data_IF_047768228060
#
_entry.id   IF_047768228060
#
_cell.length_a   1.000
_cell.length_b   1.000
_cell.length_c   1.000
_cell.angle_alpha   90.00
_cell.angle_beta   90.00
_cell.angle_gamma   90.00
#
_symmetry.space_group_name_H-M   'P 1'
#
loop_
_entity.id
_entity.type
_entity.pdbx_description
1 polymer ?
#
# COMPACT_ATOMS: atom_id res chain seq x y z
N UNK A 1 31.86 -1.14 0.24
CA UNK A 1 31.38 -1.60 -0.95
C UNK A 1 31.03 -0.55 -2.02
N UNK A 2 31.13 -0.79 -3.33
CA UNK A 2 30.12 0.38 -4.20
C UNK A 2 29.14 -0.54 -4.41
N UNK A 3 27.88 0.11 -4.59
CA UNK A 3 26.65 -0.34 -4.52
C UNK A 3 26.44 -0.97 -6.26
N UNK A 4 25.49 -2.08 -6.07
CA UNK A 4 25.39 -2.43 -7.13
C UNK A 4 24.78 -1.77 -8.53
N UNK A 5 25.46 -1.61 -9.39
CA UNK A 5 24.47 -0.89 -10.52
C UNK A 5 24.01 -1.55 -11.75
N UNK A 6 24.67 -2.98 -11.99
CA UNK A 6 24.53 -3.94 -13.05
C UNK A 6 23.08 -4.86 -12.49
N UNK A 7 22.41 -5.16 -13.49
CA UNK A 7 21.10 -6.14 -13.16
C UNK A 7 21.71 -7.62 -13.30
N UNK A 8 20.92 -8.29 -12.59
CA UNK A 8 21.62 -9.92 -12.33
C UNK A 8 20.19 -10.20 -12.07
N UNK A 9 19.64 -11.25 -12.68
CA UNK A 9 18.47 -11.92 -11.96
C UNK A 9 18.32 -12.35 -10.79
N UNK A 10 19.54 -12.79 -9.96
CA UNK A 10 19.86 -12.82 -8.56
C UNK A 10 18.78 -11.41 -7.84
N UNK A 11 19.65 -11.07 -8.42
CA UNK A 11 19.72 -9.62 -7.06
C UNK A 11 18.01 -8.95 -7.70
N UNK A 12 17.69 -9.49 -8.91
CA UNK A 12 16.27 -8.93 -9.23
C UNK A 12 14.94 -9.87 -8.38
N UNK A 13 15.47 -10.87 -8.56
CA UNK A 13 14.50 -12.12 -7.20
C UNK A 13 14.97 -11.79 -5.94
N UNK A 14 15.91 -11.38 -5.32
CA UNK A 14 16.37 -11.23 -4.18
C UNK A 14 15.54 -9.63 -3.67
N UNK A 15 15.48 -8.78 -4.77
CA UNK A 15 14.68 -7.89 -4.11
C UNK A 15 12.91 -8.11 -3.87
N UNK A 16 12.70 -8.82 -5.28
CA UNK A 16 11.05 -9.24 -5.24
C UNK A 16 10.62 -10.55 -3.95
N UNK A 17 11.70 -11.37 -3.26
CA UNK A 17 11.34 -12.17 -1.99
C UNK A 17 10.81 -11.40 -1.47
N UNK A 18 12.34 -9.97 -0.39
CA UNK A 18 12.02 -9.23 0.42
C UNK A 18 10.62 -8.47 0.45
N UNK A 19 10.58 -8.15 -0.91
CA UNK A 19 8.71 -7.23 -0.98
C UNK A 19 7.77 -8.09 -0.83
N UNK A 20 8.11 -9.30 -1.39
CA UNK A 20 6.87 -10.03 -0.79
C UNK A 20 7.00 -10.31 0.81
N UNK A 21 7.89 -10.58 1.57
CA UNK A 21 8.02 -10.85 2.57
C UNK A 21 7.36 -9.79 3.60
N UNK A 22 7.48 -8.67 3.00
CA UNK A 22 6.48 -7.21 3.43
C UNK A 22 7.78 -6.57 3.78
N UNK A 23 8.81 -6.38 3.66
CA UNK A 23 10.17 -5.20 3.24
C UNK A 23 9.46 -3.91 1.98
N UNK A 24 9.59 -2.57 2.82
CA UNK A 24 9.93 -1.79 1.98
C UNK A 24 11.16 -1.99 1.23
N UNK A 25 10.84 -1.49 -0.58
CA UNK A 25 11.61 -0.84 -1.68
C UNK A 25 12.80 -0.21 -0.61
N UNK A 26 12.68 0.62 -0.04
CA UNK A 26 13.47 2.22 0.77
C UNK A 26 14.08 1.05 1.93
N UNK A 27 13.82 -0.13 2.57
CA UNK A 27 14.53 -0.60 3.59
C UNK A 27 15.09 -1.55 2.55
N UNK A 28 14.71 -2.10 2.01
CA UNK A 28 16.01 -3.06 1.05
C UNK A 28 17.07 -2.68 0.86
N UNK A 29 17.01 -1.36 -0.02
CA UNK A 29 17.87 -0.57 -0.84
C UNK A 29 18.88 0.63 0.88
N UNK A 30 18.40 0.05 1.67
CA UNK A 30 19.57 0.61 2.53
C UNK A 30 20.62 -0.21 2.62
N UNK A 31 20.87 -1.17 2.69
CA UNK A 31 21.66 -2.36 2.58
C UNK A 31 22.82 -1.79 1.74
N UNK A 32 23.89 -2.17 1.82
CA UNK A 32 25.01 -1.75 1.15
C UNK A 32 25.69 -2.90 -0.20
N UNK A 33 25.05 -4.06 0.22
CA UNK A 33 24.90 -5.04 -1.12
C UNK A 33 23.65 -4.84 -1.85
N UNK A 34 23.01 -3.99 -1.66
CA UNK A 34 21.73 -3.58 -2.63
C UNK A 34 21.90 -2.57 -3.24
N UNK A 35 21.53 -2.38 -4.44
CA UNK A 35 21.23 -1.37 -5.78
C UNK A 35 20.39 -0.44 -4.73
N UNK A 36 20.77 0.98 -5.58
CA UNK A 36 20.06 2.34 -5.17
C UNK A 36 18.62 2.30 -5.54
N UNK A 37 18.11 2.96 -5.11
CA UNK A 37 16.43 2.87 -5.55
C UNK A 37 16.19 3.39 -6.56
N UNK A 38 16.84 4.38 -6.86
CA UNK A 38 16.95 4.43 -8.77
C UNK A 38 17.27 3.75 -9.34
N UNK A 39 18.20 2.89 -8.94
CA UNK A 39 18.55 1.94 -9.83
C UNK A 39 17.87 0.71 -10.24
N UNK A 40 16.62 0.57 -9.35
CA UNK A 40 16.38 -0.42 -8.80
C UNK A 40 14.51 0.35 -9.80
N UNK A 41 14.38 1.58 -9.93
CA UNK A 41 13.68 2.01 -11.03
C UNK A 41 13.78 2.23 -12.20
N UNK A 42 15.02 2.10 -12.63
CA UNK A 42 15.76 2.28 -13.71
C UNK A 42 15.47 0.97 -14.33
N UNK A 43 15.31 -0.22 -13.74
CA UNK A 43 15.23 -1.77 -14.28
C UNK A 43 14.35 -1.94 -14.21
N UNK A 44 12.80 -1.62 -13.57
CA UNK A 44 11.99 -1.23 -14.08
C UNK A 44 11.05 -0.46 -15.00
N UNK A 45 11.86 0.44 -15.29
CA UNK A 45 11.27 0.97 -16.97
C UNK A 45 11.89 0.28 -18.10
N UNK A 46 12.61 -0.14 -18.05
CA UNK A 46 13.66 -0.75 -18.74
C UNK A 46 12.45 -1.96 -19.52
N UNK A 47 11.69 -1.37 -21.21
CA UNK A 47 11.07 -2.17 -21.56
C UNK A 47 11.35 -4.07 -22.01
N UNK A 48 13.21 -4.14 -21.78
CA UNK A 48 13.54 -5.28 -22.09
C UNK A 48 13.64 -6.08 -21.07
N UNK A 49 12.79 -5.83 -19.95
CA UNK A 49 13.12 -6.42 -18.51
C UNK A 49 11.35 -7.17 -17.89
N UNK A 50 10.80 -7.35 -18.84
CA UNK A 50 9.27 -7.61 -18.80
C UNK A 50 9.03 -9.11 -17.87
N UNK A 51 9.93 -9.62 -17.43
CA UNK A 51 9.94 -10.89 -16.65
C UNK A 51 9.95 -10.19 -14.93
N UNK A 52 11.07 -8.69 -15.02
CA UNK A 52 11.39 -8.45 -13.98
C UNK A 52 10.48 -7.25 -13.50
N UNK A 53 9.24 -6.84 -14.51
CA UNK A 53 7.82 -5.88 -13.59
C UNK A 53 7.29 -6.59 -13.52
N UNK A 54 6.90 -8.36 -13.87
CA UNK A 54 5.82 -8.91 -13.67
C UNK A 54 5.98 -9.76 -12.62
N UNK A 55 7.40 -9.83 -12.03
CA UNK A 55 7.73 -10.69 -10.34
C UNK A 55 7.72 -9.95 -9.80
N UNK A 56 7.78 -8.17 -9.89
CA UNK A 56 7.87 -7.25 -8.98
C UNK A 56 6.35 -7.03 -8.97
N UNK A 57 5.69 -6.86 -9.42
CA UNK A 57 3.99 -6.52 -9.22
C UNK A 57 3.24 -7.11 -8.72
N UNK A 58 4.05 -9.09 -8.82
CA UNK A 58 3.23 -9.97 -8.21
C UNK A 58 4.01 -9.96 -6.46
N UNK A 59 5.19 -9.97 -6.26
CA UNK A 59 5.92 -9.32 -5.30
C UNK A 59 5.04 -8.29 -4.56
N UNK A 60 4.37 -7.07 -5.13
CA UNK A 60 3.90 -5.97 -4.10
C UNK A 60 2.63 -6.23 -3.99
N UNK A 61 2.14 -7.61 -4.95
CA UNK A 61 0.45 -8.31 -4.47
C UNK A 61 0.97 -9.06 -3.30
N UNK A 62 1.64 -9.60 -3.30
CA UNK A 62 1.94 -10.75 -2.10
C UNK A 62 2.21 -10.21 -0.85
N UNK A 63 3.50 -8.64 -0.61
CA UNK A 63 3.08 -7.76 0.17
C UNK A 63 1.93 -7.28 0.78
N UNK A 64 1.10 -7.05 0.15
CA UNK A 64 -0.26 -6.74 0.65
C UNK A 64 -1.07 -8.06 1.52
N UNK A 65 -0.83 -9.21 1.36
CA UNK A 65 -1.19 -9.87 1.98
C UNK A 65 -0.27 -10.02 3.74
N UNK A 66 0.99 -10.09 3.44
CA UNK A 66 1.83 -9.70 4.23
C UNK A 66 1.30 -8.51 5.46
N UNK A 67 1.32 -7.93 4.49
CA UNK A 67 0.96 -6.32 5.32
C UNK A 67 -0.33 -6.70 6.03
N UNK A 68 -1.17 -7.05 5.97
CA UNK A 68 -2.40 -7.87 6.65
C UNK A 68 -2.64 -8.76 7.33
N UNK A 69 -1.58 -9.76 7.44
CA UNK A 69 -1.28 -10.66 8.16
C UNK A 69 -0.55 -10.07 9.23
N UNK A 70 0.17 -9.02 9.60
CA UNK A 70 0.76 -8.34 10.44
C UNK A 70 -0.31 -7.46 11.41
N UNK A 71 -0.99 -7.19 10.76
CA UNK A 71 -2.24 -5.76 11.59
C UNK A 71 -2.36 -6.54 12.79
N UNK A 72 -3.18 -8.05 12.77
CA UNK A 72 -3.37 -9.03 14.11
C UNK A 72 -2.36 -8.65 15.08
N UNK A 73 -1.13 -8.82 14.88
CA UNK A 73 0.22 -8.86 15.88
C UNK A 73 -0.07 -7.35 16.38
N UNK A 74 0.39 -6.65 15.53
CA UNK A 74 0.05 -4.75 15.95
C UNK A 74 -0.67 -4.75 16.88
N UNK A 75 -1.96 -5.01 16.26
CA UNK A 75 -3.17 -5.07 17.79
C UNK A 75 -3.68 -5.70 18.87
N UNK A 76 -2.63 -6.47 18.73
CA UNK A 76 -2.43 -7.45 20.10
C UNK A 76 -1.62 -7.43 20.44
N UNK A 77 -0.08 -6.55 20.31
CA UNK A 77 1.08 -6.44 20.78
C UNK A 77 0.95 -5.44 22.01
N UNK A 78 0.22 -5.53 23.29
CA UNK A 78 0.49 -4.49 24.38
C UNK A 78 1.38 -4.22 24.96
N UNK A 79 2.72 -4.54 24.32
CA UNK A 79 4.14 -4.47 25.29
C UNK A 79 4.34 -3.17 25.04
N UNK A 80 4.74 -2.25 25.96
CA UNK A 80 5.24 -1.13 25.96
C UNK A 80 4.02 -0.05 26.29
N UNK A 81 2.96 -0.39 26.67
CA UNK A 81 1.37 0.49 26.56
C UNK A 81 1.38 1.32 28.23
N UNK A 82 2.18 0.45 28.98
CA UNK A 82 2.25 0.78 30.07
C UNK A 82 4.19 1.61 30.29
N UNK A 83 4.09 2.94 30.95
CA UNK A 83 5.45 3.38 31.38
C UNK A 83 5.44 3.85 32.84
N UNK A 84 6.77 4.22 32.98
CA UNK A 84 6.64 3.90 34.91
C UNK A 84 6.40 5.65 34.56
N UNK A 85 5.97 6.50 35.63
CA UNK A 85 5.66 7.53 35.93
C UNK A 85 6.77 8.01 37.02
N UNK A 86 7.37 8.53 37.11
CA UNK A 86 8.75 9.10 37.93
C UNK A 86 8.16 10.38 38.44
N UNK A 87 9.04 10.56 39.75
CA UNK A 87 8.93 11.84 40.01
C UNK A 87 10.17 13.05 40.11
N UNK A 88 10.05 14.37 40.02
CA UNK A 88 11.51 14.77 39.91
C UNK A 88 12.69 14.56 40.77
N UNK A 89 13.04 13.31 41.86
CA UNK A 89 13.52 12.64 42.10
C UNK A 89 14.26 11.16 41.61
N UNK A 90 13.43 11.03 40.57
CA UNK A 90 13.26 9.85 39.79
C UNK A 90 12.78 8.37 40.64
N UNK A 91 12.38 8.59 41.95
CA UNK A 91 11.27 7.78 42.32
C UNK A 91 10.08 7.25 41.40
N UNK A 92 9.79 5.48 40.88
CA UNK A 92 8.73 5.36 40.49
C UNK A 92 7.61 5.64 41.51
N UNK A 93 6.22 6.18 40.81
CA UNK A 93 5.09 6.94 41.79
C UNK A 93 3.92 5.98 41.05
N UNK A 94 3.98 5.04 39.94
CA UNK A 94 2.78 4.81 39.54
C UNK A 94 3.48 4.20 37.85
N UNK A 95 2.21 3.65 37.59
CA UNK A 95 2.19 3.69 35.88
C UNK A 95 0.92 4.54 35.48
N UNK A 96 1.82 4.31 34.02
CA UNK A 96 0.33 5.54 32.93
C UNK A 96 0.56 4.73 31.34
N UNK A 97 -0.28 4.88 31.14
CA UNK A 97 -0.33 5.03 29.65
C UNK A 97 0.65 5.30 29.00
N UNK A 98 1.00 4.56 27.91
CA UNK A 98 1.91 5.20 27.13
C UNK A 98 1.61 5.39 25.58
N UNK A 99 0.69 6.44 25.69
CA UNK A 99 0.07 6.82 24.44
C UNK A 99 0.72 7.28 23.24
N UNK A 100 1.96 7.10 23.32
CA UNK A 100 2.86 7.41 21.58
C UNK A 100 2.66 5.73 21.16
N UNK A 101 2.62 4.71 22.41
CA UNK A 101 3.26 3.66 21.65
C UNK A 101 1.45 3.07 20.67
N UNK A 102 0.66 3.70 21.91
CA UNK A 102 -0.55 2.79 21.04
C UNK A 102 -1.07 3.47 19.41
N UNK A 103 -0.79 5.24 19.94
CA UNK A 103 -1.02 5.74 18.86
C UNK A 103 -0.25 5.47 17.59
N UNK A 104 1.25 4.98 17.52
CA UNK A 104 1.75 4.42 16.51
C UNK A 104 1.70 3.49 15.92
N UNK A 105 1.02 2.35 16.88
CA UNK A 105 0.31 1.08 16.19
C UNK A 105 -1.03 1.02 16.04
N UNK A 106 -2.04 2.32 15.99
CA UNK A 106 -3.06 2.88 15.23
C UNK A 106 -2.62 3.26 13.97
N UNK A 107 -1.54 3.79 13.77
CA UNK A 107 -1.00 4.40 12.72
C UNK A 107 -0.26 3.66 11.70
N UNK A 108 0.45 2.37 12.35
CA UNK A 108 0.80 1.31 11.90
C UNK A 108 0.01 0.96 10.94
N UNK A 109 -1.27 0.15 11.46
CA UNK A 109 -2.66 -0.76 11.21
C UNK A 109 -2.95 0.80 9.46
N UNK A 110 -3.28 1.27 10.11
CA UNK A 110 -4.15 2.36 9.36
C UNK A 110 -2.94 2.61 7.85
N UNK A 111 -1.40 2.82 7.66
CA UNK A 111 -0.94 2.58 6.91
C UNK A 111 -0.72 1.21 6.34
N UNK A 112 -0.80 -0.01 7.07
CA UNK A 112 -0.65 -0.93 6.03
C UNK A 112 -2.25 -1.30 5.41
N UNK A 113 -3.20 -1.13 5.86
CA UNK A 113 -4.63 -1.15 5.55
C UNK A 113 -4.66 -0.26 3.96
N UNK A 114 -4.05 1.03 3.72
CA UNK A 114 -4.22 1.76 3.07
C UNK A 114 -3.18 1.45 1.94
N UNK A 115 -2.30 0.59 2.54
CA UNK A 115 -0.96 -0.02 1.16
C UNK A 115 -2.27 -1.13 0.44
N UNK A 116 -2.18 -1.97 1.59
CA UNK A 116 -2.99 -3.39 0.88
C UNK A 116 -3.68 -2.83 0.04
N UNK A 117 -5.08 -1.92 0.30
CA UNK A 117 -5.94 -1.17 -0.49
C UNK A 117 -5.40 -0.65 -1.80
N UNK A 118 -4.72 0.10 -1.77
CA UNK A 118 -3.84 0.52 -3.09
C UNK A 118 -3.04 -0.59 -4.02
N UNK A 119 -2.46 -1.74 -3.40
CA UNK A 119 -1.84 -2.85 -3.94
C UNK A 119 -2.65 -3.68 -4.30
N UNK A 120 -3.76 -4.10 -3.24
CA UNK A 120 -5.00 -5.42 -3.88
C UNK A 120 -6.33 -4.90 -3.96
N UNK A 121 -6.64 -3.74 -4.72
CA UNK A 121 -8.22 -3.06 -4.80
C UNK A 121 -9.05 -4.43 -4.59
N UNK A 122 -9.12 -5.39 -5.60
CA UNK A 122 -9.93 -6.15 -5.68
C UNK A 122 -10.56 -7.09 -4.35
N UNK A 123 -9.34 -7.72 -3.67
CA UNK A 123 -9.18 -8.46 -1.99
C UNK A 123 -9.60 -7.58 -1.04
N UNK A 124 -8.80 -6.25 -0.86
CA UNK A 124 -8.70 -5.44 0.13
C UNK A 124 -9.95 -3.62 0.00
N UNK A 125 -9.75 -3.60 -1.28
CA UNK A 125 -10.55 -2.19 -1.35
C UNK A 125 -12.22 -2.22 -1.05
N UNK A 126 -12.36 -1.22 -0.24
CA UNK A 126 -14.13 -1.10 0.00
C UNK A 126 -14.84 -1.23 -0.97
N UNK A 127 -15.71 -2.07 -1.35
CA UNK A 127 -16.98 -2.82 -1.67
C UNK A 127 -18.06 -1.42 -0.97
N UNK A 128 -18.65 -0.93 -2.55
CA UNK A 128 -19.61 -0.02 -1.90
C UNK A 128 -21.47 -0.94 -2.94
N UNK A 129 -22.14 -1.08 -2.47
CA UNK A 129 -23.21 -1.34 -3.06
C UNK A 129 -23.70 0.25 -3.56
N UNK A 130 -24.48 0.21 -5.08
CA UNK A 130 -24.83 1.19 -5.43
C UNK A 130 -26.31 0.95 -5.28
N UNK A 131 -27.17 1.29 -4.68
CA UNK A 131 -28.63 1.26 -4.90
C UNK A 131 -29.72 2.75 -5.35
N UNK A 132 -30.58 2.26 -5.59
CA UNK A 132 -31.94 3.69 -5.43
C UNK A 132 -31.78 3.81 -4.02
N UNK A 133 -32.96 4.87 -4.00
CA UNK A 133 -33.05 5.98 -3.26
C UNK A 133 -33.98 4.85 -1.83
N UNK A 134 -34.45 3.49 -2.16
CA UNK A 134 -34.97 2.63 -1.08
C UNK A 134 -34.38 1.48 -1.27
N UNK A 135 -32.85 1.30 -1.32
CA UNK A 135 -32.34 0.64 -1.20
C UNK A 135 -32.50 -1.06 -2.06
N UNK A 136 -32.79 -0.38 -3.25
CA UNK A 136 -33.84 -1.50 -4.46
C UNK A 136 -32.13 -1.00 -5.84
N UNK A 137 -32.85 -2.22 -6.37
CA UNK A 137 -31.85 -2.55 -7.81
C UNK A 137 -31.37 -0.88 -7.98
N UNK A 138 -30.58 -0.49 -8.56
CA UNK A 138 -30.32 0.85 -9.67
C UNK A 138 -30.40 0.70 -10.84
N UNK A 139 -31.78 1.38 -10.88
CA UNK A 139 -32.37 1.65 -12.23
C UNK A 139 -31.23 2.73 -13.66
N UNK A 140 -30.53 2.50 -14.59
CA UNK A 140 -30.10 3.92 -15.34
C UNK A 140 -30.55 3.74 -16.55
N UNK A 141 -31.29 5.29 -16.32
CA UNK A 141 -31.56 5.80 -17.67
C UNK A 141 -30.62 5.92 -18.66
N UNK A 142 -30.30 5.39 -19.50
CA UNK A 142 -29.75 6.07 -20.88
C UNK A 142 -30.95 6.93 -21.69
N UNK A 143 -30.28 8.19 -22.06
CA UNK A 143 -31.05 9.29 -22.77
C UNK A 143 -29.95 9.49 -24.10
N UNK A 144 -29.97 8.97 -24.88
CA UNK A 144 -29.84 9.47 -26.02
C UNK A 144 -29.47 10.84 -27.00
N UNK A 145 -28.87 12.30 -26.54
CA UNK A 145 -29.04 13.11 -27.27
C UNK A 145 -28.59 13.11 -28.93
N UNK A 146 -29.46 13.40 -29.25
CA UNK A 146 -29.59 13.09 -30.77
C UNK A 146 -29.08 14.72 -31.10
N UNK A 147 -28.27 14.45 -32.20
CA UNK A 147 -28.04 15.99 -33.08
C UNK A 147 -29.18 16.87 -33.51
N UNK A 148 -29.78 17.58 -32.87
CA UNK A 148 -30.65 18.90 -33.50
C UNK A 148 -30.21 18.87 -34.69
N UNK A 149 -31.39 18.32 -36.26
CA UNK A 149 -31.10 18.28 -37.34
C UNK A 149 -30.55 19.83 -37.91
N UNK A 150 -29.76 20.28 -38.43
CA UNK A 150 -29.38 21.38 -39.51
C UNK A 150 -29.94 20.74 -40.88
N UNK A 151 -31.55 21.06 -40.68
CA UNK A 151 -32.09 21.33 -41.56
C UNK A 151 -32.97 22.20 -41.78
N UNK A 152 -33.11 23.54 -41.71
CA UNK A 152 -34.17 24.56 -42.27
C UNK A 152 -33.89 24.40 -43.86
N UNK A 153 -34.00 24.11 -44.61
CA UNK A 153 -34.40 24.03 -45.99
C UNK A 153 -35.17 25.52 -46.30
N UNK A 154 -34.90 26.48 -46.70
CA UNK A 154 -35.94 27.36 -47.42
C UNK A 154 -37.46 27.52 -47.20
N UNK A 155 -38.07 28.54 -46.20
CA UNK A 155 -38.96 28.98 -47.05
C UNK A 155 -39.17 30.58 -46.96
N UNK A 156 -39.50 30.99 -48.33
CA UNK A 156 -39.79 31.91 -49.51
C UNK A 156 -40.03 33.40 -48.22
#
# INVERSE_FOLDING_TARGET
MARPTIYSDELANSICEQIAEGKSLRSICLDDEMPAKSTVFAWLADPGRDDFRTKYAHAREAQADVLVDEMTDIADDGSNDWMEQRNSDGTVTGWKENGEVLRRSALRISARQWIAEKLRPKKYGSKVALTDGDGGPLVVQVLKLSESNADNPASK
#
